data_IF_049381503322
#
_entry.id   IF_049381503322
#
_cell.length_a   1.000
_cell.length_b   1.000
_cell.length_c   1.000
_cell.angle_alpha   90.00
_cell.angle_beta   90.00
_cell.angle_gamma   90.00
#
_symmetry.space_group_name_H-M   'P 1'
#
loop_
_entity.id
_entity.type
_entity.pdbx_description
1 polymer ?
#
# COMPACT_ATOMS: atom_id res chain seq x y z
N UNK A 1 23.10 -26.42 -17.16
CA UNK A 1 22.10 -25.60 -17.87
C UNK A 1 22.34 -24.05 -17.17
N UNK A 2 22.40 -23.86 -16.19
CA UNK A 2 22.58 -21.68 -15.63
C UNK A 2 23.14 -21.24 -16.52
N UNK A 3 24.31 -21.82 -17.12
CA UNK A 3 25.82 -21.25 -17.83
C UNK A 3 25.47 -20.75 -19.48
N UNK A 4 24.93 -21.08 -19.73
CA UNK A 4 24.22 -21.38 -20.90
C UNK A 4 23.38 -20.04 -22.06
N UNK A 5 22.80 -19.42 -20.59
CA UNK A 5 21.58 -18.79 -21.21
C UNK A 5 22.21 -17.10 -20.71
N UNK A 6 23.38 -16.76 -20.05
CA UNK A 6 23.94 -15.48 -19.48
C UNK A 6 24.00 -14.79 -20.72
N UNK A 7 24.64 -15.52 -22.27
CA UNK A 7 24.78 -14.77 -23.17
C UNK A 7 24.14 -13.89 -23.74
N UNK A 8 22.47 -14.55 -23.78
CA UNK A 8 21.47 -13.86 -24.45
C UNK A 8 20.66 -12.93 -23.65
N UNK A 9 21.06 -13.05 -22.36
CA UNK A 9 20.04 -12.39 -21.19
C UNK A 9 20.73 -10.90 -21.27
N UNK A 10 21.97 -10.29 -21.67
CA UNK A 10 22.69 -9.01 -21.23
C UNK A 10 22.45 -8.47 -22.65
N UNK A 11 22.09 -8.92 -24.11
CA UNK A 11 21.43 -7.87 -24.89
C UNK A 11 20.40 -7.57 -24.51
N UNK A 12 19.13 -8.25 -23.92
CA UNK A 12 17.67 -8.13 -23.95
C UNK A 12 17.65 -7.03 -22.78
N UNK A 13 19.00 -7.01 -21.48
CA UNK A 13 18.56 -5.82 -20.53
C UNK A 13 19.48 -4.72 -20.99
N UNK A 14 20.83 -4.85 -21.64
CA UNK A 14 20.94 -3.36 -22.65
C UNK A 14 20.54 -2.80 -23.28
N UNK A 15 19.17 -3.33 -24.11
CA UNK A 15 18.42 -2.76 -24.88
C UNK A 15 17.06 -2.04 -23.69
N UNK A 16 16.34 -3.17 -22.77
CA UNK A 16 15.88 -2.50 -21.64
C UNK A 16 16.34 -1.08 -21.46
N UNK A 17 17.04 -0.79 -20.35
CA UNK A 17 18.39 0.13 -19.80
C UNK A 17 18.13 1.13 -21.09
N UNK A 18 18.32 0.81 -22.13
CA UNK A 18 17.96 2.07 -23.29
C UNK A 18 16.80 2.51 -23.88
N UNK A 19 15.76 2.23 -23.05
CA UNK A 19 14.20 2.38 -23.60
C UNK A 19 14.31 3.59 -22.63
N UNK A 20 13.65 4.85 -23.41
CA UNK A 20 12.67 5.92 -22.83
C UNK A 20 11.54 6.72 -22.98
N UNK A 21 11.34 5.90 -24.35
CA UNK A 21 9.77 6.01 -24.65
C UNK A 21 9.11 5.20 -23.56
N UNK A 22 7.99 5.94 -23.08
CA UNK A 22 6.59 5.56 -21.51
C UNK A 22 6.35 4.36 -22.46
N UNK A 23 5.84 4.63 -24.03
CA UNK A 23 4.82 3.22 -24.29
C UNK A 23 5.42 1.93 -24.53
N UNK A 24 6.97 2.38 -25.28
CA UNK A 24 7.79 0.86 -25.00
C UNK A 24 8.06 0.31 -23.69
N UNK A 25 8.30 1.41 -22.60
CA UNK A 25 8.33 0.67 -21.37
C UNK A 25 7.65 0.05 -20.19
N UNK A 26 6.38 0.71 -20.88
CA UNK A 26 4.99 0.55 -20.21
C UNK A 26 4.44 -0.95 -20.78
N UNK A 27 4.76 -1.32 -21.82
CA UNK A 27 4.49 -2.18 -22.65
C UNK A 27 5.06 -3.71 -22.14
N UNK A 28 6.79 -3.19 -22.17
CA UNK A 28 7.96 -4.21 -21.50
C UNK A 28 7.62 -4.51 -19.64
N UNK A 29 7.45 -3.66 -19.31
CA UNK A 29 6.71 -3.51 -18.13
C UNK A 29 5.80 -4.60 -17.41
N UNK A 30 4.37 -4.36 -18.34
CA UNK A 30 3.21 -5.17 -18.47
C UNK A 30 3.69 -6.45 -18.81
N UNK A 31 4.46 -6.72 -19.78
CA UNK A 31 4.76 -8.17 -20.28
C UNK A 31 5.95 -8.89 -18.72
N UNK A 32 6.45 -8.57 -18.65
CA UNK A 32 7.11 -9.14 -16.88
C UNK A 32 6.12 -9.28 -16.15
N UNK A 33 5.44 -8.08 -15.55
CA UNK A 33 4.24 -8.36 -14.63
C UNK A 33 3.11 -9.47 -14.63
N UNK A 34 2.85 -9.30 -16.41
CA UNK A 34 2.13 -10.58 -16.29
C UNK A 34 2.49 -11.93 -16.27
N UNK A 35 4.36 -11.85 -16.95
CA UNK A 35 4.72 -13.18 -17.15
C UNK A 35 4.79 -14.04 -15.42
N UNK A 36 5.44 -12.85 -14.40
CA UNK A 36 5.50 -12.82 -13.19
C UNK A 36 4.39 -13.87 -12.16
N UNK A 37 3.25 -13.04 -12.92
CA UNK A 37 1.69 -13.39 -12.22
C UNK A 37 1.53 -14.83 -12.85
N UNK A 38 1.50 -14.85 -13.79
CA UNK A 38 1.31 -16.39 -14.59
C UNK A 38 1.83 -17.61 -13.87
N UNK A 39 3.68 -17.19 -13.87
CA UNK A 39 4.85 -18.02 -13.72
C UNK A 39 4.60 -18.16 -11.09
N UNK A 40 3.77 -17.35 -11.35
CA UNK A 40 3.52 -17.89 -9.75
C UNK A 40 2.35 -18.53 -9.46
N UNK A 41 1.03 -17.89 -10.09
CA UNK A 41 -0.22 -18.72 -10.40
C UNK A 41 -1.10 -18.99 -8.78
N UNK A 42 -0.97 -17.25 -8.27
CA UNK A 42 -1.52 -16.82 -6.83
C UNK A 42 -2.25 -15.35 -6.77
N UNK A 43 -3.52 -15.56 -6.89
CA UNK A 43 -4.39 -14.48 -7.27
C UNK A 43 -4.15 -13.08 -6.72
N UNK A 44 -4.39 -13.99 -5.17
CA UNK A 44 -3.75 -12.85 -3.71
C UNK A 44 -2.76 -12.05 -4.15
N UNK A 45 -1.62 -12.66 -4.82
CA UNK A 45 -0.59 -12.00 -4.93
C UNK A 45 -0.14 -11.05 -6.16
N UNK A 46 -1.14 -10.86 -7.22
CA UNK A 46 -0.49 -10.66 -8.34
C UNK A 46 -0.09 -9.07 -8.30
N UNK A 47 1.13 -9.08 -9.40
CA UNK A 47 1.65 -7.52 -9.88
C UNK A 47 0.48 -6.50 -10.56
N UNK A 48 0.14 -5.33 -9.62
CA UNK A 48 -1.04 -5.11 -10.87
C UNK A 48 -0.79 -3.63 -11.62
N UNK A 49 -0.51 -3.69 -13.04
CA UNK A 49 -0.34 -2.50 -13.38
C UNK A 49 -1.02 -2.62 -14.92
N UNK A 50 -0.90 -1.56 -15.75
CA UNK A 50 -1.91 -0.98 -16.86
C UNK A 50 -1.05 -2.06 -17.82
N UNK A 51 -2.32 -2.73 -19.02
CA UNK A 51 -1.85 -3.14 -20.22
C UNK A 51 -1.78 -4.65 -19.89
N UNK A 52 -1.88 -4.69 -18.59
CA UNK A 52 -1.63 -6.38 -18.43
C UNK A 52 -2.38 -7.36 -19.22
N UNK A 53 -3.93 -7.15 -19.60
CA UNK A 53 -4.81 -7.48 -20.52
C UNK A 53 -4.45 -7.53 -22.13
N UNK A 54 -3.16 -7.14 -22.86
CA UNK A 54 -2.60 -7.27 -23.60
C UNK A 54 -1.98 -8.29 -23.89
N UNK A 55 -1.95 -9.28 -22.55
CA UNK A 55 -0.65 -10.60 -22.77
C UNK A 55 -1.50 -11.38 -22.10
N UNK A 56 -1.04 -12.85 -22.90
CA UNK A 56 -1.55 -14.29 -22.71
C UNK A 56 -1.90 -14.53 -21.09
N UNK A 57 -3.19 -14.99 -20.61
CA UNK A 57 -3.42 -15.57 -19.21
C UNK A 57 -2.33 -17.19 -18.68
N UNK A 58 -1.67 -17.74 -20.20
CA UNK A 58 -0.99 -19.00 -19.78
C UNK A 58 0.03 -19.29 -20.86
N UNK A 59 1.24 -19.42 -20.20
CA UNK A 59 1.89 -19.60 -21.31
C UNK A 59 2.68 -21.18 -21.00
N UNK A 60 2.52 -21.76 -22.60
CA UNK A 60 3.74 -23.07 -22.22
C UNK A 60 4.83 -23.12 -21.76
N UNK A 61 4.71 -24.57 -21.26
CA UNK A 61 6.02 -24.73 -20.21
C UNK A 61 6.40 -24.17 -19.01
N UNK A 62 5.81 -23.48 -18.34
CA UNK A 62 5.83 -22.97 -16.97
C UNK A 62 7.57 -23.28 -16.83
N UNK A 63 7.30 -24.84 -16.16
CA UNK A 63 8.89 -25.03 -15.81
C UNK A 63 10.61 -25.05 -16.15
N UNK A 64 9.80 -24.00 -17.42
CA UNK A 64 11.25 -23.69 -18.86
C UNK A 64 11.81 -22.36 -18.02
N UNK A 65 10.93 -21.56 -16.89
CA UNK A 65 10.37 -20.18 -16.93
C UNK A 65 11.35 -19.92 -15.58
N UNK A 66 12.18 -18.85 -15.52
CA UNK A 66 13.07 -18.77 -13.90
C UNK A 66 11.84 -17.80 -13.76
N UNK A 67 11.00 -17.77 -12.72
CA UNK A 67 10.67 -16.70 -11.69
C UNK A 67 11.28 -15.55 -11.11
N UNK A 68 12.46 -15.90 -10.34
CA UNK A 68 13.46 -15.70 -9.73
C UNK A 68 13.67 -14.15 -11.02
N UNK A 69 14.22 -14.58 -11.83
CA UNK A 69 14.96 -13.76 -13.09
C UNK A 69 13.48 -13.20 -13.69
N UNK A 70 12.80 -12.88 -13.84
CA UNK A 70 11.25 -12.56 -14.34
C UNK A 70 11.16 -11.08 -12.97
N UNK A 71 11.18 -11.26 -12.14
CA UNK A 71 11.19 -10.50 -10.96
C UNK A 71 12.32 -9.71 -10.84
N UNK A 72 13.43 -10.36 -11.02
CA UNK A 72 14.41 -8.99 -11.44
C UNK A 72 14.90 -8.54 -12.20
N UNK A 73 14.78 -8.79 -13.33
CA UNK A 73 14.31 -7.80 -14.38
C UNK A 73 13.17 -6.79 -14.59
N UNK A 74 12.05 -7.33 -14.20
CA UNK A 74 11.06 -5.98 -14.10
C UNK A 74 11.21 -5.24 -13.16
N UNK A 75 11.78 -5.32 -11.53
CA UNK A 75 12.68 -4.60 -10.80
C UNK A 75 13.46 -3.62 -11.65
N UNK A 76 14.37 -4.16 -12.16
CA UNK A 76 15.32 -3.25 -12.87
C UNK A 76 14.48 -3.03 -14.10
N UNK A 77 14.01 -2.66 -14.75
CA UNK A 77 13.03 -2.19 -15.68
C UNK A 77 12.03 -0.90 -15.06
N UNK A 78 10.99 -1.50 -13.78
CA UNK A 78 10.86 -0.24 -12.74
C UNK A 78 11.39 0.70 -12.48
N UNK A 79 12.46 0.24 -11.79
CA UNK A 79 13.48 1.23 -11.27
C UNK A 79 14.42 2.52 -12.45
N UNK A 80 14.47 1.47 -13.27
CA UNK A 80 15.27 2.46 -14.39
C UNK A 80 14.15 3.40 -15.27
N UNK A 81 12.98 3.08 -15.46
CA UNK A 81 11.60 3.50 -15.45
C UNK A 81 11.51 4.91 -14.43
N UNK A 82 11.61 4.72 -13.24
CA UNK A 82 11.68 5.81 -12.58
C UNK A 82 12.61 7.13 -12.34
N UNK A 83 13.52 6.75 -12.81
CA UNK A 83 14.78 7.47 -13.38
C UNK A 83 14.68 8.69 -14.41
N UNK A 84 13.67 8.09 -15.10
CA UNK A 84 13.13 9.05 -16.14
C UNK A 84 11.66 9.60 -16.17
N UNK A 85 10.82 8.59 -15.23
CA UNK A 85 9.37 9.07 -14.48
C UNK A 85 9.44 9.15 -13.14
N UNK A 86 9.80 9.84 -12.23
CA UNK A 86 9.77 9.48 -11.36
C UNK A 86 8.58 10.15 -10.61
N UNK A 87 7.72 10.41 -11.10
CA UNK A 87 6.40 11.30 -10.60
C UNK A 87 5.19 10.36 -11.21
N UNK A 88 5.81 9.00 -11.94
CA UNK A 88 4.58 8.54 -12.18
C UNK A 88 4.09 7.62 -11.04
N UNK A 89 2.84 7.91 -10.84
CA UNK A 89 2.19 6.88 -10.14
C UNK A 89 2.03 5.38 -10.24
N UNK A 90 1.71 4.87 -10.97
CA UNK A 90 1.31 3.83 -11.17
C UNK A 90 2.41 2.48 -11.27
N UNK A 91 4.00 3.47 -11.63
CA UNK A 91 4.92 2.56 -11.13
C UNK A 91 5.51 2.25 -9.69
N UNK A 92 5.29 3.57 -9.20
CA UNK A 92 5.62 3.51 -7.68
C UNK A 92 4.61 2.60 -6.76
N UNK A 93 2.98 2.62 -7.24
CA UNK A 93 2.31 1.34 -7.27
C UNK A 93 2.58 -0.13 -7.04
N UNK A 94 3.33 -0.25 -8.86
CA UNK A 94 3.90 -1.22 -8.44
C UNK A 94 4.96 -2.16 -8.06
N UNK A 95 6.05 -1.17 -7.96
CA UNK A 95 7.15 -1.21 -6.94
C UNK A 95 6.40 -1.51 -5.92
N UNK A 96 5.67 -1.16 -5.53
CA UNK A 96 4.91 -1.50 -3.98
C UNK A 96 4.52 -2.96 -4.22
N UNK A 97 3.90 -3.01 -5.23
CA UNK A 97 3.39 -4.76 -5.10
C UNK A 97 4.38 -5.61 -5.17
N UNK A 98 5.60 -5.41 -5.74
CA UNK A 98 6.77 -6.04 -6.06
C UNK A 98 6.84 -6.21 -4.37
N UNK A 99 7.28 -5.49 -3.95
CA UNK A 99 7.87 -5.55 -2.37
C UNK A 99 7.26 -6.09 -1.39
N UNK A 100 5.67 -6.27 -1.83
CA UNK A 100 4.71 -6.86 -0.62
C UNK A 100 4.72 -7.84 -1.13
N UNK A 101 5.12 -8.98 -2.61
CA UNK A 101 4.88 -10.02 -3.40
C UNK A 101 6.55 -10.69 -2.74
N UNK A 102 7.60 -9.88 -2.57
CA UNK A 102 8.83 -10.30 -1.80
C UNK A 102 8.99 -10.36 -0.21
N UNK A 103 7.68 -10.26 0.27
CA UNK A 103 7.80 -9.72 1.88
C UNK A 103 8.89 -8.74 2.39
N UNK A 104 8.63 -8.11 1.61
CA UNK A 104 9.48 -6.68 2.00
C UNK A 104 9.03 -5.70 2.60
N UNK A 105 7.75 -5.55 3.59
CA UNK A 105 7.08 -5.28 3.80
C UNK A 105 7.21 -3.37 3.76
N UNK A 106 8.44 -3.41 4.79
CA UNK A 106 8.94 -1.57 5.18
C UNK A 106 8.77 -0.97 4.16
N UNK A 107 9.97 -1.37 2.64
CA UNK A 107 9.77 -0.87 1.12
C UNK A 107 8.48 -0.67 0.54
N UNK A 108 7.82 -1.56 0.53
CA UNK A 108 6.47 -1.89 -0.28
C UNK A 108 5.64 -0.39 0.71
N UNK A 109 5.66 0.02 2.12
CA UNK A 109 4.74 0.97 2.48
C UNK A 109 5.14 2.36 1.85
N UNK A 110 6.73 2.42 2.00
CA UNK A 110 7.08 3.09 1.51
C UNK A 110 6.97 3.47 0.27
N UNK A 111 6.84 2.57 -0.96
CA UNK A 111 6.39 2.86 -2.30
C UNK A 111 5.01 3.56 -2.66
N UNK A 112 4.44 2.47 -1.97
CA UNK A 112 2.41 3.09 -1.84
C UNK A 112 2.64 4.60 -1.42
N UNK A 113 3.31 5.22 -0.23
CA UNK A 113 3.26 6.33 0.22
C UNK A 113 3.96 7.54 -0.59
N UNK A 114 4.80 7.17 -1.26
CA UNK A 114 5.42 8.04 -2.71
C UNK A 114 4.39 8.24 -3.30
N UNK A 115 3.68 6.99 -4.01
CA UNK A 115 2.34 6.94 -4.79
C UNK A 115 1.51 8.35 -4.42
N UNK A 116 0.86 7.44 -3.02
CA UNK A 116 0.09 9.08 -2.64
C UNK A 116 0.79 10.47 -2.39
N UNK A 117 1.94 10.37 -2.09
CA UNK A 117 2.50 11.95 -1.77
C UNK A 117 2.42 12.51 -3.05
N UNK A 118 3.43 11.89 -4.28
CA UNK A 118 3.22 12.66 -5.83
C UNK A 118 1.33 12.81 -5.82
N UNK A 119 0.40 11.55 -6.04
CA UNK A 119 -0.63 12.22 -6.60
C UNK A 119 -1.84 13.17 -5.98
N UNK A 120 -1.22 13.14 -4.63
CA UNK A 120 -1.67 14.37 -3.98
C UNK A 120 -1.16 15.72 -3.87
N UNK A 121 0.23 15.83 -4.72
CA UNK A 121 1.24 17.19 -3.99
C UNK A 121 1.21 17.39 -2.75
N UNK A 122 2.20 16.31 -2.15
CA UNK A 122 2.26 16.43 -0.78
C UNK A 122 1.26 16.14 0.30
N UNK A 123 -0.25 15.94 -0.14
CA UNK A 123 -1.40 16.07 0.27
C UNK A 123 -1.84 17.53 0.37
N UNK A 124 -1.34 18.39 -0.56
CA UNK A 124 -2.45 19.33 -0.52
C UNK A 124 -3.85 19.32 -1.34
N UNK A 125 -3.71 18.19 -1.50
CA UNK A 125 -5.08 17.88 -2.58
C UNK A 125 -5.86 16.10 -1.03
N UNK A 126 -7.21 16.17 -1.65
CA UNK A 126 -7.66 15.30 -1.14
C UNK A 126 -6.94 13.94 -1.45
N UNK A 127 -6.92 12.62 -0.71
CA UNK A 127 -6.80 11.43 -1.56
C UNK A 127 -7.90 10.70 -1.40
N UNK A 128 -7.86 10.41 -2.64
CA UNK A 128 -9.50 9.85 -3.35
C UNK A 128 -9.26 8.28 -3.96
N UNK A 129 -10.02 7.89 -3.98
CA UNK A 129 -9.75 6.13 -4.67
C UNK A 129 -9.36 6.22 -5.90
N UNK A 130 -9.60 7.39 -6.79
CA UNK A 130 -9.18 6.98 -7.89
C UNK A 130 -7.66 7.08 -8.11
N UNK A 131 -7.16 8.22 -7.30
CA UNK A 131 -5.53 7.95 -6.78
C UNK A 131 -4.92 7.27 -5.67
N UNK A 132 -5.88 5.97 -5.17
CA UNK A 132 -5.28 4.84 -4.24
C UNK A 132 -6.34 4.00 -3.89
N UNK A 133 -6.17 3.29 -4.63
CA UNK A 133 -7.63 1.54 -4.84
C UNK A 133 -7.46 1.19 -3.21
N UNK A 134 -8.70 0.32 -2.91
CA UNK A 134 -8.92 -0.68 -1.86
C UNK A 134 -7.61 -1.64 -1.84
N UNK A 135 -7.14 -1.88 -2.67
CA UNK A 135 -6.36 -3.16 -2.82
C UNK A 135 -4.78 -2.88 -2.34
N UNK A 136 -4.16 -1.38 -2.45
CA UNK A 136 -3.12 -0.66 -2.34
C UNK A 136 -3.37 -0.96 -0.36
N UNK A 137 -4.82 -0.11 -0.04
CA UNK A 137 -4.79 -0.03 1.28
C UNK A 137 -4.84 -1.33 2.01
N UNK A 138 -5.64 -2.33 1.53
CA UNK A 138 -5.47 -3.90 2.09
C UNK A 138 -3.98 -3.86 1.80
N UNK A 139 -3.10 -4.52 0.74
CA UNK A 139 -1.45 -4.63 0.79
C UNK A 139 -0.71 -3.74 2.23
N UNK A 140 -0.86 -2.59 2.41
CA UNK A 140 -0.58 -1.37 3.28
C UNK A 140 -1.01 -1.94 4.75
N UNK A 141 -2.24 -2.50 4.94
CA UNK A 141 -2.85 -2.97 6.37
C UNK A 141 -1.80 -4.04 6.53
N UNK A 142 -1.82 -5.07 5.54
CA UNK A 142 -0.96 -6.51 5.71
C UNK A 142 0.50 -6.34 5.96
N UNK A 143 0.95 -5.27 5.45
CA UNK A 143 2.78 -5.06 5.21
C UNK A 143 2.85 -4.62 7.07
N UNK A 144 2.08 -3.37 7.55
CA UNK A 144 1.87 -2.73 8.33
C UNK A 144 1.56 -4.17 9.68
N UNK A 145 0.70 -5.11 9.62
CA UNK A 145 0.59 -5.91 10.99
C UNK A 145 2.17 -6.86 10.46
N UNK A 146 2.55 -7.48 9.50
CA UNK A 146 3.50 -8.23 9.39
C UNK A 146 4.84 -7.29 10.39
N UNK A 147 4.90 -5.95 10.03
CA UNK A 147 5.87 -4.98 10.66
C UNK A 147 5.41 -4.58 11.97
N UNK A 148 4.95 -5.68 12.73
CA UNK A 148 3.82 -5.29 14.07
C UNK A 148 3.64 -3.87 14.46
N UNK A 149 3.68 -3.20 13.60
CA UNK A 149 2.80 -1.68 13.37
C UNK A 149 0.83 -1.89 13.49
N UNK A 150 0.45 -2.32 14.28
CA UNK A 150 -0.61 -2.86 14.56
C UNK A 150 -1.81 -1.67 14.84
N UNK A 151 -1.58 -0.70 15.43
CA UNK A 151 -2.31 0.67 15.37
C UNK A 151 -2.76 1.16 14.16
N UNK A 152 -1.04 1.48 13.68
CA UNK A 152 -1.34 1.79 12.17
C UNK A 152 -2.53 1.00 10.86
N UNK A 153 -2.00 -0.08 11.04
CA UNK A 153 -2.89 -1.30 10.56
C UNK A 153 -4.45 -0.96 10.91
N UNK A 154 -4.58 -1.12 11.98
CA UNK A 154 -6.13 -0.66 12.70
C UNK A 154 -7.01 0.42 11.94
N UNK A 155 -5.61 1.74 12.28
CA UNK A 155 -6.18 3.35 11.43
C UNK A 155 -6.23 3.05 9.97
N UNK A 156 -5.80 2.18 9.01
CA UNK A 156 -5.82 2.09 7.83
C UNK A 156 -6.95 1.38 7.10
N UNK A 157 -7.60 0.57 8.09
CA UNK A 157 -9.08 0.01 8.08
C UNK A 157 -10.03 1.01 7.47
N UNK A 158 -10.09 1.74 7.93
CA UNK A 158 -11.40 3.28 8.16
C UNK A 158 -10.86 3.84 6.67
N UNK A 159 -9.49 3.69 5.64
CA UNK A 159 -9.46 4.09 4.38
C UNK A 159 -9.91 3.74 3.59
N UNK A 160 -10.43 2.42 3.51
CA UNK A 160 -11.40 1.29 2.51
C UNK A 160 -12.71 2.16 2.21
N UNK A 161 -13.38 1.89 1.04
CA UNK A 161 -14.81 2.18 0.59
C UNK A 161 -15.96 1.26 2.04
N UNK A 162 -15.69 0.28 2.18
CA UNK A 162 -16.34 -0.18 3.68
C UNK A 162 -15.28 -0.51 4.84
N UNK A 163 -15.87 -0.03 5.82
CA UNK A 163 -14.47 0.43 6.96
C UNK A 163 -13.98 -1.32 7.68
N UNK A 164 -13.25 -2.11 7.37
CA UNK A 164 -13.15 -3.47 7.47
C UNK A 164 -12.69 -3.39 9.30
N UNK A 165 -14.07 -3.72 10.11
CA UNK A 165 -14.06 -3.87 11.39
C UNK A 165 -13.23 -4.82 12.07
N UNK A 166 -13.48 -6.24 11.06
CA UNK A 166 -12.90 -7.67 11.69
C UNK A 166 -11.46 -7.38 11.83
N UNK A 167 -10.79 -6.92 10.46
CA UNK A 167 -9.21 -6.39 10.69
C UNK A 167 -8.91 -5.38 11.84
N UNK A 168 -9.73 -4.56 11.61
CA UNK A 168 -9.22 -2.93 12.94
C UNK A 168 -9.35 -3.72 13.99
N UNK A 169 -10.07 -4.25 14.63
CA UNK A 169 -10.70 -4.81 15.64
C UNK A 169 -9.66 -6.14 16.19
N UNK A 170 -9.32 -6.53 15.36
CA UNK A 170 -8.07 -7.86 15.72
C UNK A 170 -6.59 -6.93 15.87
N UNK A 171 -6.01 -5.90 15.03
CA UNK A 171 -4.84 -5.07 14.69
C UNK A 171 -5.51 -4.68 16.46
N UNK A 172 -5.76 -3.97 17.04
CA UNK A 172 -6.17 -3.22 17.78
C UNK A 172 -5.84 -3.95 19.08
N UNK A 173 -6.29 -4.87 19.28
CA UNK A 173 -6.73 -6.19 20.33
C UNK A 173 -4.92 -6.56 20.61
N UNK A 174 -3.92 -6.56 19.53
CA UNK A 174 -2.99 -6.92 19.67
C UNK A 174 -1.93 -5.89 21.06
N UNK A 175 -1.01 -7.11 21.65
CA UNK A 175 -0.43 -6.45 23.21
C UNK A 175 0.68 -5.85 22.71
N UNK A 176 1.50 -6.57 21.81
CA UNK A 176 2.50 -6.13 21.23
C UNK A 176 3.04 -5.64 19.97
N UNK A 177 2.97 -3.96 19.97
CA UNK A 177 3.07 -3.15 18.90
C UNK A 177 4.32 -2.34 19.15
N UNK A 178 4.87 -2.05 17.75
CA UNK A 178 6.13 -1.37 17.63
C UNK A 178 5.83 -0.18 16.90
N UNK A 179 4.54 0.61 17.38
CA UNK A 179 4.40 2.11 16.64
C UNK A 179 3.40 2.91 18.24
N UNK A 180 3.58 4.25 17.88
CA UNK A 180 3.25 5.23 18.66
C UNK A 180 1.54 5.60 19.00
N UNK A 181 1.10 3.80 19.04
CA UNK A 181 -0.45 3.77 19.63
C UNK A 181 -0.82 4.90 19.81
N UNK A 182 -0.50 5.85 21.00
CA UNK A 182 -1.27 6.89 21.46
C UNK A 182 -1.18 8.20 20.60
N UNK A 183 -0.48 8.30 19.79
CA UNK A 183 -0.34 9.59 18.57
C UNK A 183 -1.63 9.34 17.65
N UNK A 184 -1.83 8.51 17.35
CA UNK A 184 -2.93 7.67 15.96
C UNK A 184 -4.33 8.15 16.53
N UNK A 185 -4.95 8.27 18.17
CA UNK A 185 -6.07 8.42 18.35
C UNK A 185 -6.86 9.80 17.52
N UNK A 186 -6.15 10.55 17.51
CA UNK A 186 -6.13 12.19 16.58
C UNK A 186 -6.60 11.30 14.86
N UNK A 187 -6.52 10.38 14.92
CA UNK A 187 -6.32 9.94 13.36
C UNK A 187 -7.76 9.35 13.29
N UNK A 188 -8.41 8.53 14.25
CA UNK A 188 -9.58 8.11 14.44
C UNK A 188 -10.85 9.08 13.95
N UNK A 189 -11.40 8.45 12.70
CA UNK A 189 -12.56 9.23 12.48
C UNK A 189 -13.93 8.38 12.47
N UNK A 190 -13.85 7.39 12.38
CA UNK A 190 -15.08 5.97 12.77
C UNK A 190 -15.24 6.12 13.78
N UNK A 191 -16.72 6.22 14.17
CA UNK A 191 -17.34 5.82 15.61
C UNK A 191 -17.21 4.67 16.42
N UNK A 192 -17.18 3.32 15.59
CA UNK A 192 -17.73 1.80 15.72
C UNK A 192 -16.25 1.91 16.11
N UNK A 193 -15.08 1.85 15.69
CA UNK A 193 -13.41 1.94 16.17
C UNK A 193 -13.55 2.85 17.30
N UNK A 194 -13.83 3.78 17.80
CA UNK A 194 -13.74 4.86 18.82
C UNK A 194 -14.38 4.19 19.82
N UNK A 195 -15.75 3.32 19.84
CA UNK A 195 -16.24 2.60 20.35
C UNK A 195 -16.19 1.90 21.17
N UNK A 196 -15.12 0.78 20.00
CA UNK A 196 -14.48 -0.37 20.77
C UNK A 196 -13.65 -0.09 21.18
N UNK A 197 -12.36 1.37 20.94
CA UNK A 197 -11.83 1.76 21.41
C UNK A 197 -11.30 1.90 23.17
N UNK A 198 -12.59 2.38 23.07
CA UNK A 198 -13.01 2.92 24.33
C UNK A 198 -13.32 1.68 26.01
N UNK A 199 -13.98 0.66 24.74
CA UNK A 199 -14.53 -0.69 25.28
C UNK A 199 -12.86 -1.36 26.18
N UNK A 200 -12.24 -1.73 24.39
CA UNK A 200 -11.25 -2.60 25.30
C UNK A 200 -10.15 -1.69 25.92
N UNK A 201 -9.55 -0.86 25.84
CA UNK A 201 -8.56 0.18 26.76
C UNK A 201 -9.37 0.16 28.22
N UNK A 202 -10.91 0.23 28.34
CA UNK A 202 -11.69 0.27 30.07
C UNK A 202 -11.23 -1.32 30.19
N UNK A 203 -11.63 -2.59 29.38
CA UNK A 203 -11.23 -3.91 29.79
C UNK A 203 -9.46 -3.98 30.17
N UNK A 204 -8.76 -3.33 29.50
CA UNK A 204 -7.10 -3.22 29.86
C UNK A 204 -6.75 -2.38 30.66
N UNK A 205 -7.90 -1.87 31.86
CA UNK A 205 -7.45 -1.03 32.61
C UNK A 205 -6.82 0.34 32.60
N UNK A 206 -6.81 0.78 31.02
CA UNK A 206 -6.07 1.96 30.81
C UNK A 206 -6.94 2.79 30.44
N UNK A 207 -7.14 3.50 31.35
CA UNK A 207 -7.89 4.98 31.55
C UNK A 207 -7.71 6.30 31.19
N UNK A 208 -6.35 6.46 30.63
CA UNK A 208 -6.15 7.31 30.16
C UNK A 208 -6.43 7.42 29.01
N UNK A 209 -6.03 5.74 27.94
CA UNK A 209 -6.00 5.76 26.43
C UNK A 209 -7.79 5.67 26.18
N UNK A 210 -8.42 5.12 27.26
CA UNK A 210 -9.96 5.02 27.22
C UNK A 210 -10.75 6.78 27.17
N UNK A 211 -9.93 7.76 28.22
CA UNK A 211 -10.74 9.11 28.13
C UNK A 211 -10.27 9.28 26.63
N UNK A 212 -8.55 9.69 26.28
CA UNK A 212 -8.56 10.04 24.63
C UNK A 212 -9.50 9.55 23.63
N UNK A 213 -10.18 8.75 23.69
CA UNK A 213 -10.62 7.79 22.79
C UNK A 213 -12.66 8.36 22.91
N UNK A 214 -12.40 8.70 24.44
CA UNK A 214 -14.34 9.33 24.55
C UNK A 214 -14.06 10.91 24.56
N UNK A 215 -12.61 11.99 24.17
CA UNK A 215 -12.78 12.73 23.93
C UNK A 215 -12.82 13.18 22.30
N UNK A 216 -11.85 12.02 22.02
CA UNK A 216 -12.25 11.92 20.22
C UNK A 216 -14.04 11.56 19.96
N UNK A 217 -14.15 10.67 20.69
CA UNK A 217 -15.90 10.58 19.89
C UNK A 217 -16.93 11.75 20.18
N UNK A 218 -16.16 12.67 21.39
CA UNK A 218 -17.38 13.56 21.99
C UNK A 218 -16.99 14.75 20.86
N UNK A 219 -16.22 14.96 20.02
CA UNK A 219 -15.43 16.14 19.48
C UNK A 219 -17.02 16.17 18.15
N UNK A 220 -17.05 17.44 18.07
CA UNK A 220 -18.66 17.98 16.92
C UNK A 220 -18.50 17.50 15.88
N UNK A 221 -17.26 17.40 15.14
CA UNK A 221 -16.78 17.32 13.15
C UNK A 221 -17.44 15.91 13.58
N UNK A 222 -17.21 15.07 14.33
CA UNK A 222 -17.42 13.19 14.33
C UNK A 222 -19.33 13.24 14.81
N UNK A 223 -19.42 14.07 14.85
CA UNK A 223 -20.91 13.41 15.42
C UNK A 223 -21.52 12.79 13.89
N UNK A 224 -22.43 11.89 14.12
CA UNK A 224 -23.05 10.74 13.70
C UNK A 224 -23.94 11.93 12.48
N UNK A 225 -25.11 12.64 13.46
CA UNK A 225 -26.26 13.69 12.96
C UNK A 225 -25.41 14.31 11.87
N UNK A 226 -23.80 14.66 11.74
CA UNK A 226 -23.79 15.96 10.42
C UNK A 226 -23.83 15.65 9.79
N UNK A 227 -24.00 16.31 8.52
CA UNK A 227 -24.33 16.02 6.91
C UNK A 227 -22.69 15.19 6.45
N UNK A 228 -23.03 15.01 5.58
CA UNK A 228 -21.88 14.33 4.66
C UNK A 228 -20.97 15.16 4.16
N UNK A 229 -21.28 16.35 4.07
CA UNK A 229 -19.66 17.17 3.77
C UNK A 229 -19.03 17.28 5.37
N UNK A 230 -19.30 17.70 6.00
CA UNK A 230 -18.81 17.83 7.20
C UNK A 230 -17.93 16.56 8.04
N UNK A 231 -18.62 15.52 7.61
CA UNK A 231 -17.99 13.90 7.86
C UNK A 231 -17.00 13.49 7.03
N UNK A 232 -17.01 14.00 5.82
CA UNK A 232 -15.97 14.07 4.65
C UNK A 232 -14.64 14.87 5.03
N UNK A 233 -14.84 16.37 5.59
CA UNK A 233 -13.60 17.23 5.43
C UNK A 233 -13.20 16.24 7.23
N UNK A 234 -13.93 16.15 8.07
CA UNK A 234 -13.25 15.74 9.50
C UNK A 234 -12.80 14.59 9.14
N UNK A 235 -13.22 13.51 8.08
CA UNK A 235 -12.17 12.22 7.46
C UNK A 235 -10.79 12.43 7.16
N UNK A 236 -11.04 13.66 5.99
CA UNK A 236 -10.11 13.99 5.18
C UNK A 236 -8.78 14.21 5.76
N UNK A 237 -9.01 15.50 6.87
CA UNK A 237 -8.09 16.01 7.90
C UNK A 237 -7.15 15.15 8.98
N UNK A 238 -7.80 13.93 8.99
CA UNK A 238 -7.36 12.89 9.58
C UNK A 238 -6.61 11.70 9.03
N UNK A 239 -7.03 11.54 7.65
CA UNK A 239 -6.77 11.13 6.88
C UNK A 239 -5.03 11.53 6.17
N UNK A 240 -5.34 12.94 6.15
CA UNK A 240 -3.82 13.85 5.42
C UNK A 240 -3.09 13.38 6.57
N UNK A 241 -3.63 13.60 8.08
CA UNK A 241 -2.35 13.88 9.40
C UNK A 241 -2.03 12.35 9.40
N UNK A 242 -2.48 11.56 9.39
CA UNK A 242 -1.87 9.93 9.50
C UNK A 242 -1.01 9.64 8.28
N UNK A 243 -1.51 10.20 7.02
CA UNK A 243 -0.52 9.52 6.15
C UNK A 243 0.62 10.40 6.34
N UNK A 244 0.84 11.84 6.71
CA UNK A 244 2.31 12.41 6.84
C UNK A 244 2.86 12.09 7.92
N UNK A 245 2.34 11.44 8.51
CA UNK A 245 2.67 10.57 9.60
C UNK A 245 3.58 9.17 9.78
N UNK A 246 2.96 8.57 8.52
CA UNK A 246 3.31 7.56 7.88
C UNK A 246 4.65 8.10 7.12
N UNK A 247 4.73 8.77 6.18
CA UNK A 247 5.42 9.10 5.25
C UNK A 247 6.86 9.78 6.21
N UNK A 248 6.33 10.35 7.39
CA UNK A 248 7.51 11.30 7.74
C UNK A 248 8.54 9.64 8.53
N UNK A 249 7.72 8.74 9.04
CA UNK A 249 8.33 7.19 9.46
C UNK A 249 9.17 6.02 8.15
N UNK A 250 8.83 6.08 7.27
CA UNK A 250 8.89 4.93 6.00
C UNK A 250 9.52 5.70 4.85
N UNK A 251 9.47 7.13 4.67
CA UNK A 251 9.86 7.72 3.96
C UNK A 251 11.07 9.04 3.92
N UNK A 252 11.08 9.46 4.64
CA UNK A 252 11.38 10.52 5.71
C UNK A 252 12.89 9.42 6.51
#
# INVERSE_FOLDING_TARGET
AHEAHQPLLQPVLRLCSQLRDWTVLSAAISLLARLHNVLRDETSLELICEHTALWPSVVSSTSSYNIQLVSEHLWQLVTSALEYYPKNISLHKLLGDYYYVGEHYSAAVKQYLLAAVIATDSFTRPLTKVIMEDCVYKRMIKCLSQLHCHTQAGVLCQFLEEVDYNTAFKSFTESMCHDCMDTYYDCIWDVNILEYLIYLQNKKGNKDRAKKAIDMIGLLELNANNNEEIKREAANKRKIRFMQALVRQYVL
#
